data_IF_248838542670
#
_entry.id   IF_248838542670
#
_cell.length_a   1.000
_cell.length_b   1.000
_cell.length_c   1.000
_cell.angle_alpha   90.00
_cell.angle_beta   90.00
_cell.angle_gamma   90.00
#
_symmetry.space_group_name_H-M   'P 1'
#
loop_
_entity.id
_entity.type
_entity.pdbx_description
1 polymer ?
#
# COMPACT_ATOMS: atom_id res chain seq x y z
N UNK A 1 10.25 18.73 5.04
CA UNK A 1 9.83 17.58 4.12
C UNK A 1 9.00 16.47 4.20
N UNK A 2 8.10 16.89 3.38
CA UNK A 2 6.77 15.79 3.55
C UNK A 2 7.36 14.36 2.82
N UNK A 3 6.55 13.10 2.71
CA UNK A 3 6.59 11.68 2.55
C UNK A 3 5.29 10.95 2.12
N UNK A 4 5.67 10.30 0.74
CA UNK A 4 4.38 9.56 1.02
C UNK A 4 4.47 8.01 1.07
N UNK A 5 4.17 7.41 2.27
CA UNK A 5 4.24 6.00 2.55
C UNK A 5 3.47 4.76 2.02
N UNK A 6 4.15 4.20 0.99
CA UNK A 6 3.08 3.39 0.44
C UNK A 6 3.06 1.91 0.12
N UNK A 7 1.73 0.89 0.87
CA UNK A 7 2.16 0.03 1.20
C UNK A 7 2.79 -1.55 -0.07
N UNK A 8 3.20 -2.10 -0.03
CA UNK A 8 3.76 -2.77 -0.97
C UNK A 8 3.98 -4.31 -0.85
N UNK A 9 3.40 -4.87 -1.54
CA UNK A 9 3.19 -6.32 -1.53
C UNK A 9 4.56 -7.34 -1.77
N UNK A 10 5.50 -7.73 -1.03
CA UNK A 10 6.33 -8.66 -1.09
C UNK A 10 6.43 -9.69 -1.71
N UNK A 11 5.29 -10.84 -1.92
CA UNK A 11 5.44 -11.92 -2.02
C UNK A 11 6.08 -12.43 -3.50
N UNK A 12 6.05 -11.71 -4.35
CA UNK A 12 7.25 -11.78 -5.73
C UNK A 12 8.60 -11.24 -5.83
N UNK A 13 8.92 -10.42 -4.86
CA UNK A 13 9.85 -9.72 -4.56
C UNK A 13 10.92 -10.65 -3.96
N UNK A 14 10.89 -11.52 -3.04
CA UNK A 14 11.60 -12.49 -2.36
C UNK A 14 12.25 -13.09 -3.18
N UNK A 15 13.00 -13.35 -3.06
CA UNK A 15 13.80 -14.58 -4.02
C UNK A 15 14.51 -15.74 -3.25
N UNK A 16 13.85 -17.04 -3.07
CA UNK A 16 12.22 -17.58 -3.97
C UNK A 16 11.37 -16.76 -3.67
N UNK A 17 10.07 -16.38 -4.44
CA UNK A 17 8.91 -15.65 -4.37
C UNK A 17 8.45 -16.99 -3.17
N UNK A 18 7.54 -16.16 -2.49
CA UNK A 18 6.35 -16.97 -1.44
C UNK A 18 5.35 -17.43 -2.04
N UNK A 19 5.02 -18.59 -1.89
CA UNK A 19 3.91 -18.77 -2.36
C UNK A 19 2.65 -18.32 -2.71
N UNK A 20 1.27 -17.55 -3.68
CA UNK A 20 0.49 -17.10 -3.38
C UNK A 20 -0.46 -17.39 -2.64
N UNK A 21 -1.09 -18.25 -1.72
CA UNK A 21 -1.87 -18.70 -0.59
C UNK A 21 -1.22 -18.64 0.59
N UNK A 22 0.16 -17.96 0.21
CA UNK A 22 1.05 -17.47 1.85
C UNK A 22 -0.11 -16.69 2.60
N UNK A 23 -0.51 -17.19 3.59
CA UNK A 23 -1.15 -16.41 4.84
C UNK A 23 0.08 -15.40 5.53
N UNK A 24 -0.24 -14.48 6.06
CA UNK A 24 1.15 -13.38 6.84
C UNK A 24 0.85 -12.35 6.21
N UNK A 25 2.10 -11.79 6.95
CA UNK A 25 2.45 -10.34 6.59
C UNK A 25 3.80 -9.97 5.70
N UNK A 26 3.56 -9.60 4.58
CA UNK A 26 4.95 -9.69 3.74
C UNK A 26 5.11 -7.99 3.52
N UNK A 27 4.16 -6.76 3.74
CA UNK A 27 4.04 -5.53 3.17
C UNK A 27 5.24 -5.04 3.98
N UNK A 28 5.82 -4.23 2.89
CA UNK A 28 7.04 -3.04 3.28
C UNK A 28 6.34 -1.89 2.62
N UNK A 29 7.21 -0.95 2.76
CA UNK A 29 6.64 0.79 2.61
C UNK A 29 7.64 1.17 1.89
N UNK A 30 6.98 1.75 0.78
CA UNK A 30 7.99 3.03 -0.73
C UNK A 30 7.91 3.87 0.67
N UNK A 31 9.28 4.62 0.40
CA UNK A 31 8.89 5.96 0.95
C UNK A 31 9.65 7.47 0.00
N UNK A 32 8.82 7.76 -1.04
CA UNK A 32 9.77 8.89 -1.82
C UNK A 32 9.62 10.19 -0.92
N UNK A 33 10.25 11.29 -0.68
CA UNK A 33 10.40 12.30 0.20
C UNK A 33 10.38 13.37 -0.80
N UNK A 34 9.50 14.49 -0.89
CA UNK A 34 9.84 15.82 -1.39
C UNK A 34 9.51 17.00 -0.73
N UNK A 35 9.79 18.42 -1.09
CA UNK A 35 9.57 19.41 0.01
C UNK A 35 7.56 19.50 -0.74
N UNK A 36 7.31 20.69 0.24
CA UNK A 36 5.44 20.65 -0.30
C UNK A 36 5.74 21.74 -1.08
N UNK A 37 6.66 22.55 -1.93
CA UNK A 37 6.54 23.46 -2.94
C UNK A 37 7.08 22.23 -4.23
N UNK A 38 7.58 21.20 -4.39
CA UNK A 38 7.88 20.38 -5.89
C UNK A 38 6.60 19.42 -5.43
N UNK A 39 5.86 19.19 -4.78
CA UNK A 39 4.36 18.69 -4.88
C UNK A 39 3.38 19.13 -5.24
N UNK A 40 3.57 20.64 -5.08
CA UNK A 40 2.13 21.58 -5.75
C UNK A 40 2.56 22.31 -7.23
N UNK A 41 3.71 22.38 -7.36
CA UNK A 41 4.57 22.62 -8.62
C UNK A 41 3.87 22.20 -9.89
N UNK A 42 3.60 23.60 -10.72
CA UNK A 42 3.06 23.34 -11.83
C UNK A 42 3.31 22.06 -12.82
N UNK A 43 2.53 21.07 -12.83
CA UNK A 43 3.33 19.52 -14.02
C UNK A 43 3.74 18.85 -12.90
N UNK A 44 3.80 18.44 -11.42
CA UNK A 44 4.48 18.08 -11.15
C UNK A 44 4.34 16.60 -10.95
N UNK A 45 3.19 16.52 -11.65
CA UNK A 45 2.48 14.62 -11.46
C UNK A 45 3.28 13.54 -12.22
N UNK A 46 4.25 13.61 -13.52
CA UNK A 46 4.87 12.75 -14.33
C UNK A 46 6.11 12.80 -13.00
N UNK A 47 6.86 13.60 -11.73
CA UNK A 47 7.75 13.57 -11.29
C UNK A 47 7.29 12.53 -10.51
N UNK A 48 6.14 13.11 -9.74
CA UNK A 48 5.59 11.83 -8.58
C UNK A 48 5.29 10.65 -8.64
N UNK A 49 4.64 10.25 -9.61
CA UNK A 49 4.79 9.08 -10.31
C UNK A 49 5.84 8.43 -10.93
N UNK A 50 6.78 8.84 -11.09
CA UNK A 50 8.44 8.61 -11.30
C UNK A 50 8.83 8.11 -9.99
N UNK A 51 9.14 9.36 -8.87
CA UNK A 51 8.92 8.68 -7.56
C UNK A 51 8.72 8.10 -6.91
N UNK A 52 7.09 7.63 -7.19
CA UNK A 52 6.25 6.48 -6.45
C UNK A 52 6.91 5.22 -7.29
N UNK A 53 7.13 5.25 -8.42
CA UNK A 53 7.67 4.35 -9.33
C UNK A 53 9.00 3.19 -8.78
N UNK A 54 9.99 4.53 -8.57
CA UNK A 54 11.29 4.64 -8.29
C UNK A 54 11.79 3.69 -6.55
N UNK A 55 10.71 4.25 -5.53
CA UNK A 55 10.74 3.61 -4.22
C UNK A 55 9.48 2.18 -4.16
N UNK A 56 8.84 1.83 -5.23
CA UNK A 56 8.19 0.57 -5.45
C UNK A 56 9.49 -0.06 -5.67
N UNK A 57 10.29 0.32 -6.96
CA UNK A 57 11.53 -1.05 -7.03
C UNK A 57 12.69 -0.73 -6.27
N UNK A 58 13.34 0.07 -5.06
CA UNK A 58 13.95 -0.12 -4.28
C UNK A 58 13.27 -1.43 -3.37
N UNK A 59 12.11 -1.25 -2.99
CA UNK A 59 12.26 -2.73 -1.93
C UNK A 59 12.37 -3.64 -2.98
N UNK A 60 13.64 -4.16 -2.53
CA UNK A 60 14.04 -5.78 -3.47
C UNK A 60 14.39 -6.46 -2.08
N UNK A 61 14.59 -7.84 -2.67
CA UNK A 61 14.49 -9.17 -1.91
C UNK A 61 16.04 -8.51 -1.17
N UNK A 62 17.42 -7.87 -1.10
CA UNK A 62 18.13 -7.79 -0.45
C UNK A 62 17.76 -6.48 0.60
N UNK A 63 16.72 -5.72 0.24
CA UNK A 63 16.14 -4.83 1.28
C UNK A 63 15.18 -5.69 2.43
N UNK A 64 14.72 -6.48 1.64
CA UNK A 64 13.51 -7.91 2.60
C UNK A 64 14.39 -8.63 3.92
N UNK A 65 15.72 -8.86 3.35
CA UNK A 65 16.25 -9.56 4.26
C UNK A 65 16.75 -8.64 5.08
N UNK A 66 17.58 -7.80 4.77
CA UNK A 66 18.10 -6.81 5.63
C UNK A 66 17.23 -6.34 6.61
N UNK A 67 16.10 -5.70 6.25
CA UNK A 67 14.69 -5.63 7.11
C UNK A 67 14.78 -6.79 8.28
N UNK A 68 14.80 -7.60 7.78
CA UNK A 68 14.05 -8.15 8.57
C UNK A 68 15.33 -9.15 9.46
N UNK A 69 16.53 -8.91 9.00
CA UNK A 69 17.66 -8.96 9.83
C UNK A 69 17.86 -7.82 10.65
N UNK A 70 17.64 -6.96 10.62
CA UNK A 70 17.50 -5.88 11.56
C UNK A 70 15.96 -5.83 12.35
N UNK A 71 14.83 -6.28 12.31
CA UNK A 71 13.91 -6.58 13.17
C UNK A 71 14.36 -7.62 13.95
N UNK A 72 15.01 -8.68 13.71
CA UNK A 72 15.71 -9.81 14.73
C UNK A 72 16.49 -9.00 15.44
N UNK A 73 17.41 -8.44 15.19
CA UNK A 73 18.58 -7.32 16.03
C UNK A 73 17.80 -6.70 17.28
N UNK A 74 16.99 -5.91 16.55
CA UNK A 74 16.38 -5.34 17.91
C UNK A 74 15.80 -5.83 19.27
N UNK A 75 16.67 -5.47 20.44
CA UNK A 75 15.95 -6.22 21.44
C UNK A 75 14.35 -6.09 21.88
N UNK A 76 13.98 -4.65 21.66
CA UNK A 76 12.96 -4.24 22.17
C UNK A 76 11.99 -3.80 21.01
N UNK A 77 11.35 -5.17 20.52
CA UNK A 77 10.40 -4.42 19.47
C UNK A 77 9.33 -3.71 19.25
N UNK A 78 8.92 -3.53 20.66
CA UNK A 78 7.97 -2.16 20.53
C UNK A 78 8.04 -0.92 20.03
N UNK A 79 10.04 -0.62 20.03
CA UNK A 79 10.09 0.24 19.72
C UNK A 79 10.38 0.53 17.81
N UNK A 80 9.77 -0.13 17.37
CA UNK A 80 9.55 -0.12 15.68
C UNK A 80 8.86 0.15 15.11
N UNK A 81 8.31 1.38 14.90
CA UNK A 81 7.73 2.03 14.47
C UNK A 81 7.69 2.65 12.87
N UNK A 82 6.50 2.71 11.62
CA UNK A 82 6.72 3.81 10.79
C UNK A 82 7.27 4.80 11.01
N UNK A 83 8.03 5.35 10.34
CA UNK A 83 8.72 6.56 10.53
C UNK A 83 7.77 7.90 9.91
N UNK A 84 6.53 8.38 10.33
CA UNK A 84 5.48 8.40 9.87
C UNK A 84 4.85 9.59 10.37
N UNK A 85 4.33 10.48 10.12
CA UNK A 85 4.35 11.93 10.50
C UNK A 85 3.13 12.65 9.92
N UNK A 86 1.60 12.02 10.12
CA UNK A 86 0.65 12.08 9.17
C UNK A 86 -0.78 13.03 10.20
N UNK A 87 -0.54 12.79 11.45
CA UNK A 87 -1.33 13.34 12.35
C UNK A 87 -1.33 14.95 12.47
N UNK A 88 -1.76 15.71 11.55
CA UNK A 88 -1.33 17.45 11.43
C UNK A 88 -0.04 17.43 10.93
N UNK A 89 0.02 16.27 10.10
CA UNK A 89 1.92 16.22 10.04
C UNK A 89 1.92 16.12 8.38
N UNK A 90 3.27 16.40 7.96
CA UNK A 90 3.50 16.64 6.31
C UNK A 90 3.39 15.44 5.84
N UNK A 91 3.15 14.14 6.09
CA UNK A 91 3.47 12.79 5.51
C UNK A 91 1.75 12.14 5.56
N UNK A 92 1.96 11.82 4.15
CA UNK A 92 0.85 11.30 3.68
C UNK A 92 0.83 9.68 3.73
N UNK A 93 0.19 9.12 3.99
CA UNK A 93 0.83 7.43 3.83
C UNK A 93 -0.60 6.87 3.24
N UNK A 94 -0.33 5.67 2.08
CA UNK A 94 -1.54 4.95 1.59
C UNK A 94 -1.50 3.30 1.49
N UNK A 95 -2.41 2.75 1.02
CA UNK A 95 -2.85 1.50 0.74
C UNK A 95 -3.41 1.16 0.09
N UNK A 96 -3.32 0.55 -1.08
CA UNK A 96 -4.06 -0.26 -2.55
C UNK A 96 -4.49 -1.34 -2.34
N UNK A 97 -5.53 -1.86 -2.19
CA UNK A 97 -6.40 -2.45 -2.19
C UNK A 97 -7.00 -3.37 -3.51
N UNK A 98 -6.25 -2.13 -4.71
CA UNK A 98 -6.94 -2.68 -5.96
C UNK A 98 -6.78 -3.80 -6.53
N UNK A 99 -5.52 -4.68 -6.30
CA UNK A 99 -5.66 -5.94 -6.32
C UNK A 99 -6.25 -7.14 -5.85
N UNK A 100 -7.08 -6.67 -4.79
CA UNK A 100 -8.03 -7.86 -4.34
C UNK A 100 -9.49 -7.62 -5.26
N UNK A 101 -9.14 -9.28 -5.58
CA UNK A 101 -10.23 -9.72 -6.42
C UNK A 101 -11.29 -10.85 -5.79
N UNK A 102 -11.83 -10.43 -4.44
CA UNK A 102 -12.62 -10.79 -3.87
C UNK A 102 -14.45 -10.71 -4.50
N UNK A 103 -14.18 -9.33 -4.59
CA UNK A 103 -15.80 -8.67 -4.99
C UNK A 103 -16.30 -9.77 -6.18
N UNK A 104 -15.33 -10.74 -7.02
CA UNK A 104 -15.04 -10.99 -8.26
C UNK A 104 -15.53 -12.63 -8.26
N UNK A 105 -14.53 -13.28 -7.16
CA UNK A 105 -14.50 -14.44 -6.81
C UNK A 105 -15.17 -15.37 -5.62
N UNK A 106 -15.92 -14.37 -5.15
CA UNK A 106 -16.17 -14.47 -3.21
C UNK A 106 -17.48 -14.68 -3.67
N UNK A 107 -17.86 -15.88 -3.48
CA UNK A 107 -20.08 -16.10 -3.39
C UNK A 107 -19.92 -17.38 -2.53
N UNK A 108 -20.58 -16.66 -1.11
CA UNK A 108 -20.78 -17.35 0.11
C UNK A 108 -22.45 -18.07 -0.39
N UNK A 109 -23.41 -18.41 -1.43
CA UNK A 109 -24.08 -19.41 -1.70
C UNK A 109 -25.58 -18.01 -1.65
N UNK A 110 -25.08 -16.66 -1.85
CA UNK A 110 -25.54 -15.28 -2.01
C UNK A 110 -25.36 -14.26 -3.14
N UNK A 111 -24.87 -14.91 -4.12
CA UNK A 111 -23.85 -13.82 -5.00
C UNK A 111 -22.76 -13.41 -4.63
N UNK A 112 -22.36 -12.65 -5.64
CA UNK A 112 -20.86 -11.99 -5.58
C UNK A 112 -21.18 -10.78 -4.83
N UNK A 113 -19.80 -10.25 -4.00
CA UNK A 113 -19.72 -8.79 -3.40
C UNK A 113 -19.73 -7.79 -4.32
N UNK A 114 -20.99 -7.12 -4.13
CA UNK A 114 -20.85 -5.33 -5.27
C UNK A 114 -19.59 -4.28 -4.77
N UNK A 115 -18.85 -4.70 -4.10
CA UNK A 115 -18.16 -3.92 -3.08
C UNK A 115 -17.02 -4.62 -2.34
N UNK A 116 -16.03 -4.30 -2.16
CA UNK A 116 -15.65 -4.22 -0.75
C UNK A 116 -15.30 -2.74 -0.26
N UNK A 117 -15.42 -2.45 1.30
CA UNK A 117 -15.08 -1.13 1.74
C UNK A 117 -14.57 -1.02 2.65
N UNK A 118 -13.72 -0.58 3.29
CA UNK A 118 -13.27 0.07 4.41
C UNK A 118 -14.19 0.64 5.54
N UNK A 119 -14.30 0.14 6.30
CA UNK A 119 -15.72 0.78 7.74
C UNK A 119 -14.81 2.33 7.97
N UNK A 120 -15.24 3.41 7.73
CA UNK A 120 -14.96 4.61 8.07
C UNK A 120 -13.25 4.79 8.71
N UNK A 121 -12.71 4.82 8.03
CA UNK A 121 -11.31 5.27 8.52
C UNK A 121 -10.78 6.49 9.18
N UNK A 122 -10.96 6.49 10.47
CA UNK A 122 -10.72 8.16 11.61
C UNK A 122 -9.15 8.15 11.46
N UNK A 123 -8.65 8.60 10.18
CA UNK A 123 -6.72 8.40 10.47
C UNK A 123 -6.62 9.21 9.33
N UNK A 124 -5.94 10.80 9.91
CA UNK A 124 -5.09 11.84 9.46
C UNK A 124 -3.73 11.38 8.86
N UNK A 125 -4.35 11.92 7.04
CA UNK A 125 -2.62 11.65 6.37
C UNK A 125 -3.25 9.96 6.10
N UNK A 126 -4.01 9.85 5.61
CA UNK A 126 -4.43 7.98 5.47
C UNK A 126 -5.24 8.02 4.49
N UNK A 127 -4.82 7.47 2.69
CA UNK A 127 -5.53 7.43 1.99
C UNK A 127 -5.99 5.90 1.72
N UNK A 128 -6.85 5.39 1.51
CA UNK A 128 -7.19 3.90 1.27
C UNK A 128 -7.98 3.66 -0.12
N UNK A 129 -7.14 3.06 -0.70
CA UNK A 129 -7.22 2.81 -2.86
C UNK A 129 -8.27 1.06 -2.90
N UNK A 130 -9.61 1.01 -3.17
CA UNK A 130 -9.94 -0.18 -3.37
C UNK A 130 -10.56 0.03 -4.91
N UNK A 131 -10.84 -1.34 -5.46
CA UNK A 131 -11.21 -1.28 -6.71
C UNK A 131 -12.39 -1.05 -6.70
N UNK A 132 -13.52 -0.30 -7.32
CA UNK A 132 -15.12 -0.30 -7.14
C UNK A 132 -15.76 -1.04 -8.76
N UNK A 133 -16.29 -2.32 -9.30
CA UNK A 133 -17.00 -1.98 -10.22
C UNK A 133 -18.40 -1.55 -10.39
N UNK A 134 -18.44 -0.51 -10.93
CA UNK A 134 -20.00 0.03 -11.00
C UNK A 134 -20.69 -0.92 -11.99
N UNK A 135 -21.27 -1.49 -11.09
CA UNK A 135 -22.43 -2.55 -11.86
C UNK A 135 -22.86 -1.97 -12.99
N UNK A 136 -22.85 -2.44 -14.52
CA UNK A 136 -23.88 -2.34 -15.56
C UNK A 136 -25.11 -2.82 -15.05
N UNK A 137 -25.58 -1.70 -15.40
CA UNK A 137 -27.11 -1.84 -15.54
C UNK A 137 -27.63 -3.23 -16.24
N UNK A 138 -27.94 -4.21 -15.75
CA UNK A 138 -28.60 -5.44 -16.40
C UNK A 138 -30.12 -5.06 -16.20
N UNK A 139 -30.16 -4.66 -17.55
CA UNK A 139 -31.92 -5.13 -17.85
C UNK A 139 -32.31 -6.77 -17.81
N UNK A 140 -33.04 -6.69 -17.14
CA UNK A 140 -34.29 -7.90 -16.95
C UNK A 140 -34.62 -8.47 -18.30
N UNK A 141 -33.86 -9.84 -18.48
CA UNK A 141 -34.74 -10.89 -19.28
C UNK A 141 -35.98 -11.40 -18.60
#
# INVERSE_FOLDING_TARGET
MSALMHAINGRSRLKPPLLTDYIGNVVMHGRPELTFGEIVAPGASPRLAALARASNVEVNDALYRASVEWVAGVPDKRRIGLNYNGFLGPHVAGTSWQGLTAHKAWDFGFWTLKGVRWPEPELDGFVFGSRVETAGTRTKE
#
